data_IF_989106803470
#
_entry.id   IF_989106803470
#
_cell.length_a   1.000
_cell.length_b   1.000
_cell.length_c   1.000
_cell.angle_alpha   90.00
_cell.angle_beta   90.00
_cell.angle_gamma   90.00
#
_symmetry.space_group_name_H-M   'P 1'
#
loop_
_entity.id
_entity.type
_entity.pdbx_description
1 polymer ?
#
# COMPACT_ATOMS: atom_id res chain seq x y z
N UNK A 1 -6.01 6.48 -1.12
CA UNK A 1 -4.98 6.92 -0.30
C UNK A 1 -3.87 5.84 -1.54
N UNK A 2 -2.89 6.72 -2.25
CA UNK A 2 -2.23 6.41 -3.26
C UNK A 2 -0.56 6.69 -2.48
N UNK A 3 0.09 5.35 -2.51
CA UNK A 3 1.37 5.53 -1.71
C UNK A 3 2.47 4.42 -2.80
N UNK A 4 3.47 4.94 -2.75
CA UNK A 4 4.94 4.18 -3.45
C UNK A 4 5.18 3.34 -2.54
N UNK A 5 4.68 2.70 -1.11
CA UNK A 5 5.11 1.87 -0.43
C UNK A 5 6.12 1.94 0.37
N UNK A 6 7.02 3.09 0.39
CA UNK A 6 8.67 3.15 0.97
C UNK A 6 7.69 4.49 2.00
N UNK A 7 8.09 4.28 3.01
CA UNK A 7 8.01 5.58 4.14
C UNK A 7 9.05 5.80 4.16
N UNK A 8 9.51 6.99 4.56
CA UNK A 8 10.83 7.51 4.25
C UNK A 8 10.58 8.80 5.25
N UNK A 9 9.43 9.12 6.24
CA UNK A 9 9.21 9.89 7.14
C UNK A 9 8.55 9.75 8.27
N UNK A 10 8.71 9.82 9.38
CA UNK A 10 7.67 9.20 10.84
C UNK A 10 6.56 10.59 10.81
N UNK A 11 5.76 10.14 11.70
CA UNK A 11 4.35 10.54 11.97
C UNK A 11 4.66 11.78 12.66
N UNK A 12 5.84 12.10 13.46
CA UNK A 12 5.81 13.10 13.93
C UNK A 12 7.06 14.62 12.96
N UNK A 13 7.18 13.59 11.73
CA UNK A 13 8.16 14.42 10.98
C UNK A 13 9.73 13.92 10.92
N UNK A 14 9.79 13.17 11.72
CA UNK A 14 11.12 12.86 11.46
C UNK A 14 11.58 12.15 10.44
N UNK A 15 13.09 12.30 9.90
CA UNK A 15 13.40 11.01 8.56
C UNK A 15 13.94 9.80 9.31
N UNK A 16 13.84 8.99 8.52
CA UNK A 16 14.10 7.39 8.57
C UNK A 16 13.05 6.17 8.48
N UNK A 17 13.56 5.76 7.74
CA UNK A 17 12.82 4.24 7.37
C UNK A 17 12.23 3.48 8.03
N UNK A 18 13.05 3.24 9.05
CA UNK A 18 12.65 2.27 10.10
C UNK A 18 11.30 2.80 10.37
N UNK A 19 11.76 4.04 11.34
CA UNK A 19 10.51 4.94 12.35
C UNK A 19 8.79 4.69 11.19
N UNK A 20 9.34 5.04 10.17
CA UNK A 20 8.13 5.55 8.89
C UNK A 20 7.96 4.17 8.45
N UNK A 21 8.44 3.25 8.43
CA UNK A 21 8.08 2.24 8.07
C UNK A 21 6.93 1.48 9.19
N UNK A 22 7.58 1.67 10.62
CA UNK A 22 6.81 1.39 12.13
C UNK A 22 5.15 2.05 11.80
N UNK A 23 5.48 3.34 11.62
CA UNK A 23 4.30 4.41 11.67
C UNK A 23 3.16 3.70 10.38
N UNK A 24 4.05 3.43 9.03
CA UNK A 24 2.79 3.01 8.65
C UNK A 24 1.78 2.11 8.78
N UNK A 25 2.89 0.90 9.30
CA UNK A 25 2.33 -0.60 9.42
C UNK A 25 1.50 0.01 10.43
N UNK A 26 1.43 0.58 11.71
CA UNK A 26 0.56 0.92 12.77
C UNK A 26 -0.57 1.49 11.85
N UNK A 27 -0.48 2.80 11.34
CA UNK A 27 -1.91 3.41 10.47
C UNK A 27 -2.43 2.05 9.54
N UNK A 28 -1.63 1.34 8.54
CA UNK A 28 -2.55 -0.19 8.41
C UNK A 28 -3.21 -0.65 9.35
N UNK A 29 -2.79 -0.91 10.63
CA UNK A 29 -3.84 -1.83 11.45
C UNK A 29 -4.68 -0.87 11.79
N UNK A 30 -4.70 0.19 11.98
CA UNK A 30 -6.22 0.92 12.10
C UNK A 30 -7.03 1.01 11.02
N UNK A 31 -6.40 0.93 9.93
CA UNK A 31 -7.43 1.11 8.62
C UNK A 31 -8.39 -0.48 8.93
N UNK A 32 -7.53 -1.57 8.95
CA UNK A 32 -8.25 -2.56 8.91
C UNK A 32 -9.62 -2.86 10.32
N UNK A 33 -8.78 -2.31 11.52
CA UNK A 33 -10.09 -2.27 12.48
C UNK A 33 -10.97 -1.56 12.39
N UNK A 34 -10.63 -0.49 11.47
CA UNK A 34 -12.26 0.91 10.87
C UNK A 34 -12.90 0.00 9.99
N UNK A 35 -12.47 -1.02 9.28
CA UNK A 35 -12.96 -1.87 8.54
C UNK A 35 -13.48 -1.34 7.18
N UNK A 36 -12.14 -0.56 6.58
CA UNK A 36 -11.40 0.25 5.05
C UNK A 36 -11.36 -1.16 4.43
N UNK A 37 -12.23 -1.48 3.10
CA UNK A 37 -12.21 -2.39 2.06
C UNK A 37 -11.00 -1.25 1.66
N UNK A 38 -9.85 -1.92 1.29
CA UNK A 38 -8.30 -1.49 0.24
C UNK A 38 -7.94 -2.52 -0.58
N UNK A 39 -7.49 -1.95 -1.69
CA UNK A 39 -6.71 -2.67 -2.74
C UNK A 39 -5.09 -1.55 -2.72
N UNK A 40 -4.10 -2.67 -2.58
CA UNK A 40 -2.46 -2.16 -2.51
C UNK A 40 -1.75 -2.38 -4.28
N UNK A 41 -2.15 -1.39 -4.84
CA UNK A 41 -1.17 -1.29 -6.16
C UNK A 41 0.59 -1.54 -6.11
N UNK A 42 1.21 -2.20 -6.21
CA UNK A 42 2.48 -2.60 -6.22
C UNK A 42 2.96 -1.72 -7.88
N UNK A 43 3.33 -0.54 -8.28
CA UNK A 43 4.14 0.11 -9.40
C UNK A 43 5.37 -0.80 -9.44
N UNK A 44 6.31 -1.06 -8.86
CA UNK A 44 7.62 -1.06 -8.53
C UNK A 44 8.27 -1.97 -9.63
N UNK A 45 9.17 -2.20 -10.31
CA UNK A 45 9.91 -3.05 -11.36
C UNK A 45 9.79 -4.30 -10.49
N UNK A 46 10.44 -4.66 -9.62
CA UNK A 46 9.78 -5.72 -8.92
C UNK A 46 9.18 -6.07 -7.39
N UNK A 47 8.16 -6.77 -7.28
CA UNK A 47 7.57 -6.56 -6.03
C UNK A 47 8.00 -6.49 -5.01
N UNK A 48 7.91 -5.73 -4.31
CA UNK A 48 8.55 -5.09 -2.67
C UNK A 48 7.72 -6.22 -1.48
N UNK A 49 8.42 -6.82 -0.96
CA UNK A 49 8.09 -7.40 0.83
C UNK A 49 7.73 -6.27 1.43
N UNK A 50 8.05 -4.96 1.64
CA UNK A 50 7.35 -3.76 3.02
C UNK A 50 5.92 -3.65 1.78
N UNK A 51 5.73 -3.53 0.73
CA UNK A 51 4.40 -3.37 -0.04
C UNK A 51 3.39 -4.68 0.39
N UNK A 52 4.14 -5.49 0.40
CA UNK A 52 3.07 -6.87 0.80
C UNK A 52 2.95 -7.37 2.45
N UNK A 53 3.97 -6.69 2.64
CA UNK A 53 3.39 -7.08 4.74
C UNK A 53 2.39 -5.46 4.60
N UNK A 54 2.13 -4.53 4.28
CA UNK A 54 1.77 -3.24 4.47
C UNK A 54 0.08 -3.58 3.70
N UNK A 55 0.37 -4.21 2.86
CA UNK A 55 -1.49 -4.65 2.72
C UNK A 55 -1.82 -5.79 3.39
N UNK A 56 -0.70 -6.88 4.16
CA UNK A 56 -1.18 -8.06 4.72
C UNK A 56 -1.56 -7.05 6.37
N UNK A 57 -1.07 -6.13 6.90
CA UNK A 57 -1.43 -5.50 7.50
C UNK A 57 -2.33 -4.73 7.58
N UNK A 58 -3.05 -4.07 6.38
CA UNK A 58 -4.46 -3.56 6.45
C UNK A 58 -5.40 -4.42 5.89
N UNK A 59 -5.10 -5.77 5.72
CA UNK A 59 -6.22 -6.76 5.21
C UNK A 59 -6.95 -6.52 3.71
N UNK A 60 -5.82 -5.55 3.07
CA UNK A 60 -6.07 -5.29 1.82
C UNK A 60 -5.52 -6.65 0.72
N UNK A 61 -6.32 -6.40 -0.36
CA UNK A 61 -5.92 -7.42 -1.88
C UNK A 61 -4.13 -6.19 -2.12
N UNK A 62 -3.05 -7.33 -2.48
CA UNK A 62 -1.96 -7.35 -2.91
C UNK A 62 -1.87 -7.34 -4.17
N UNK A 63 -1.73 -6.73 -5.17
CA UNK A 63 -1.25 -6.67 -6.87
C UNK A 63 -0.23 -6.04 -6.94
N UNK A 64 0.60 -6.70 -7.62
CA UNK A 64 1.39 -6.26 -8.09
C UNK A 64 1.43 -5.88 -9.60
N UNK A 65 1.64 -5.05 -10.04
CA UNK A 65 1.80 -4.21 -11.26
C UNK A 65 2.97 -3.92 -12.00
N UNK A 66 4.45 -4.51 -12.44
CA UNK A 66 5.16 -3.89 -12.34
C UNK A 66 4.97 -3.46 -14.09
N UNK A 67 5.45 -2.15 -14.57
CA UNK A 67 5.88 -1.40 -15.85
C UNK A 67 3.92 -1.18 -16.22
N UNK A 68 3.02 -1.17 -15.31
CA UNK A 68 1.98 -0.61 -15.62
C UNK A 68 2.00 0.58 -15.54
N UNK A 69 1.46 1.17 -16.92
CA UNK A 69 0.55 2.20 -17.23
C UNK A 69 -0.74 2.82 -16.88
N UNK A 70 -1.41 4.18 -16.66
CA UNK A 70 -2.67 4.13 -16.33
C UNK A 70 -3.64 3.76 -16.97
N UNK A 71 -3.67 3.17 -17.86
CA UNK A 71 -4.83 2.40 -18.46
C UNK A 71 -4.96 0.82 -17.45
N UNK A 72 -3.91 0.43 -17.26
CA UNK A 72 -3.53 -1.18 -16.35
C UNK A 72 -4.19 -1.05 -15.11
N UNK A 73 -3.73 0.25 -14.92
CA UNK A 73 -4.33 0.28 -13.13
C UNK A 73 -5.48 0.81 -12.99
N UNK A 74 -6.28 1.13 -14.27
CA UNK A 74 -7.44 2.28 -14.30
C UNK A 74 -8.46 0.58 -14.09
N UNK A 75 -7.93 -0.31 -14.99
CA UNK A 75 -8.88 -1.39 -14.74
C UNK A 75 -8.62 -2.97 -13.95
N UNK A 76 -7.42 -2.22 -12.99
CA UNK A 76 -7.18 -3.50 -11.96
C UNK A 76 -7.80 -2.74 -10.63
N UNK A 77 -8.02 -1.24 -10.86
CA UNK A 77 -9.22 -0.37 -9.78
C UNK A 77 -10.36 -1.01 -10.06
N UNK A 78 -11.00 -0.73 -11.24
CA UNK A 78 -12.42 -1.53 -11.86
C UNK A 78 -12.47 -2.77 -11.49
N UNK A 79 -11.39 -3.80 -11.79
CA UNK A 79 -11.87 -5.21 -10.94
C UNK A 79 -12.14 -5.32 -9.88
N UNK A 80 -11.50 -4.53 -9.34
CA UNK A 80 -11.17 -5.02 -7.14
C UNK A 80 -12.57 -3.89 -7.38
N UNK A 81 -13.37 -3.16 -7.51
CA UNK A 81 -14.36 -2.28 -7.30
C UNK A 81 -16.14 -2.61 -7.73
N UNK A 82 -15.98 -4.11 -8.66
CA UNK A 82 -17.17 -4.55 -8.31
C UNK A 82 -17.11 -5.39 -7.84
N UNK A 83 -18.30 -5.47 -7.22
CA UNK A 83 -18.77 -6.21 -6.44
C UNK A 83 -19.80 -6.68 -7.01
#
# INVERSE_FOLDING_TARGET
LLTDGRANIARDGTPGRARANEDALAAARQMRLDGFSALLLDSSPQPQETARLLAQAMGARYLPLPYAGAATMSQAVRAASIK
#
